data_IF_590404903440
#
_entry.id   IF_590404903440
#
_cell.length_a   1.000
_cell.length_b   1.000
_cell.length_c   1.000
_cell.angle_alpha   90.00
_cell.angle_beta   90.00
_cell.angle_gamma   90.00
#
_symmetry.space_group_name_H-M   'P 1'
#
loop_
_entity.id
_entity.type
_entity.pdbx_description
1 polymer ?
#
# COMPACT_ATOMS: atom_id res chain seq x y z
N UNK A 1 -6.04 7.97 3.04
CA UNK A 1 -6.28 9.40 3.02
C UNK A 1 -7.08 9.24 1.92
N UNK A 2 -7.55 10.09 1.45
CA UNK A 2 -8.43 10.00 0.13
C UNK A 2 -8.68 10.98 -1.40
N UNK A 3 -7.23 11.46 -1.63
CA UNK A 3 -6.80 11.78 -2.47
C UNK A 3 -5.75 11.35 -3.39
N UNK A 4 -6.76 9.91 -3.73
CA UNK A 4 -6.33 9.09 -4.64
C UNK A 4 -7.43 8.26 -5.05
N UNK A 5 -7.47 8.15 -6.60
CA UNK A 5 -8.15 7.30 -7.51
C UNK A 5 -7.40 6.05 -7.50
N UNK A 6 -7.89 4.49 -7.52
CA UNK A 6 -7.10 3.17 -7.77
C UNK A 6 -7.38 2.06 -8.34
N UNK A 7 -7.32 1.42 -9.44
CA UNK A 7 -7.94 0.12 -9.70
C UNK A 7 -6.62 -1.28 -9.18
N UNK A 8 -7.17 -1.85 -8.89
CA UNK A 8 -6.40 -2.96 -8.66
C UNK A 8 -7.20 -4.42 -8.68
N UNK A 9 -6.91 -4.81 -10.07
CA UNK A 9 -7.90 -6.72 -10.34
C UNK A 9 -7.17 -7.47 -9.56
N UNK A 10 -5.99 -7.65 -9.31
CA UNK A 10 -5.37 -8.34 -8.55
C UNK A 10 -5.45 -8.61 -7.17
N UNK A 11 -5.73 -7.37 -6.74
CA UNK A 11 -6.25 -7.49 -5.02
C UNK A 11 -7.78 -7.98 -5.26
N UNK A 12 -8.83 -7.52 -6.23
CA UNK A 12 -9.89 -8.11 -6.04
C UNK A 12 -10.18 -9.79 -6.50
N UNK A 13 -9.09 -10.00 -7.26
CA UNK A 13 -9.07 -11.62 -7.49
C UNK A 13 -8.93 -12.31 -6.29
N UNK A 14 -7.56 -12.18 -5.39
CA UNK A 14 -7.45 -12.42 -4.07
C UNK A 14 -7.98 -12.47 -3.26
N UNK A 15 -8.98 -11.66 -2.96
CA UNK A 15 -9.91 -11.34 -2.32
C UNK A 15 -11.35 -12.04 -2.35
N UNK A 16 -11.90 -12.43 -3.64
CA UNK A 16 -12.80 -13.34 -4.46
C UNK A 16 -12.28 -14.53 -4.18
N UNK A 17 -11.19 -15.24 -4.40
CA UNK A 17 -10.42 -16.19 -3.94
C UNK A 17 -10.11 -16.99 -2.66
N UNK A 18 -11.02 -16.21 -1.87
CA UNK A 18 -10.45 -16.31 0.08
C UNK A 18 -9.61 -15.75 0.57
N UNK A 19 -9.02 -15.02 -0.03
CA UNK A 19 -8.05 -13.48 0.52
C UNK A 19 -6.95 -13.91 2.21
N UNK A 20 -7.46 -13.26 2.38
CA UNK A 20 -6.63 -13.53 3.93
C UNK A 20 -7.60 -14.38 4.78
N UNK A 21 -7.92 -15.62 4.54
CA UNK A 21 -8.44 -16.98 5.20
C UNK A 21 -7.16 -17.79 5.37
N UNK A 22 -6.43 -18.09 4.52
CA UNK A 22 -4.88 -18.89 4.30
C UNK A 22 -4.14 -18.10 3.63
N UNK A 23 -3.96 -16.84 3.77
CA UNK A 23 -3.00 -15.92 3.33
C UNK A 23 -2.19 -15.00 3.79
N UNK A 24 -2.07 -14.05 3.38
CA UNK A 24 -0.81 -12.71 4.00
C UNK A 24 -1.67 -12.59 5.38
N UNK A 25 -1.05 -11.61 6.74
CA UNK A 25 -1.80 -10.94 7.53
C UNK A 25 -1.62 -9.51 7.61
N UNK A 26 -1.42 -9.44 5.94
CA UNK A 26 -1.75 -7.94 5.90
C UNK A 26 -1.12 -7.78 4.00
N UNK A 27 -2.28 -6.63 3.59
CA UNK A 27 -1.86 -6.59 2.13
C UNK A 27 -1.57 -4.91 2.22
N UNK A 28 -0.81 -4.29 0.77
CA UNK A 28 -0.40 -3.29 0.08
C UNK A 28 -0.92 -2.64 -0.95
N UNK A 29 -1.56 -2.16 -1.53
CA UNK A 29 -1.86 -1.61 -2.65
C UNK A 29 -0.39 -0.57 -3.38
N UNK A 30 0.08 -0.93 -4.02
CA UNK A 30 1.33 -0.11 -4.89
C UNK A 30 0.84 0.46 -6.08
N UNK A 31 1.57 1.51 -6.47
CA UNK A 31 2.04 1.83 -7.50
C UNK A 31 3.44 2.10 -8.32
N UNK A 32 3.75 2.52 -9.49
CA UNK A 32 5.18 2.59 -9.87
C UNK A 32 5.20 4.17 -9.64
N UNK A 33 6.58 4.47 -9.04
CA UNK A 33 6.68 5.98 -8.69
C UNK A 33 8.44 5.73 -8.12
N UNK A 34 8.92 6.91 -8.35
CA UNK A 34 10.47 7.03 -7.96
C UNK A 34 10.35 8.10 -7.04
N UNK A 35 9.67 9.00 -6.51
CA UNK A 35 9.34 10.16 -6.06
C UNK A 35 9.37 9.95 -4.75
N UNK A 36 10.00 10.70 -4.09
CA UNK A 36 10.52 10.75 -2.24
C UNK A 36 9.22 11.33 -1.31
N UNK A 37 8.40 11.93 -1.98
CA UNK A 37 7.30 11.86 -1.11
C UNK A 37 5.82 10.55 -0.67
N UNK A 38 6.76 9.55 -1.18
CA UNK A 38 5.89 8.17 -0.94
C UNK A 38 6.26 7.14 0.22
N UNK A 39 5.80 6.54 0.49
CA UNK A 39 6.11 5.57 1.53
C UNK A 39 6.66 4.10 0.14
N UNK A 40 7.53 3.32 0.54
CA UNK A 40 7.85 2.24 -0.27
C UNK A 40 7.82 1.12 0.14
N UNK A 41 7.45 0.12 -0.55
CA UNK A 41 7.83 -1.44 -0.15
C UNK A 41 9.24 -1.81 -0.31
N UNK A 42 9.73 -2.55 0.74
CA UNK A 42 11.10 -3.43 0.50
C UNK A 42 11.01 -4.96 0.73
N UNK A 43 12.08 -5.35 -0.63
CA UNK A 43 11.35 -6.89 -0.13
C UNK A 43 13.01 -7.65 -0.01
N UNK A 44 12.46 -8.86 0.83
CA UNK A 44 13.82 -9.32 1.60
C UNK A 44 14.65 -10.76 0.02
N UNK A 45 15.30 -10.75 0.34
CA UNK A 45 16.51 -11.92 -0.65
C UNK A 45 15.08 -13.26 -1.16
N UNK A 46 14.18 -13.33 -0.34
CA UNK A 46 12.85 -14.42 -1.06
C UNK A 46 12.26 -13.51 -1.70
N UNK A 47 12.13 -12.48 -1.92
CA UNK A 47 10.82 -11.50 -2.74
C UNK A 47 9.75 -11.17 -1.71
N UNK A 48 9.67 -11.43 -0.89
CA UNK A 48 8.97 -11.08 0.34
C UNK A 48 8.98 -9.87 0.50
N UNK A 49 7.70 -9.16 1.21
CA UNK A 49 7.58 -7.77 1.27
C UNK A 49 8.17 -8.15 3.39
N UNK A 50 9.32 -7.28 3.30
CA UNK A 50 10.19 -7.71 4.97
C UNK A 50 9.82 -5.89 5.57
N UNK A 51 9.66 -5.02 4.86
CA UNK A 51 9.65 -3.34 5.15
C UNK A 51 9.01 -2.34 4.37
N UNK A 52 8.43 -1.62 5.15
CA UNK A 52 7.93 -0.07 4.46
C UNK A 52 8.99 0.87 4.67
N UNK A 53 9.06 1.74 3.76
CA UNK A 53 10.05 3.23 4.28
C UNK A 53 9.52 4.17 3.74
N UNK A 54 9.39 4.81 5.07
CA UNK A 54 9.10 6.08 4.68
C UNK A 54 9.50 7.26 4.23
N UNK A 55 9.45 7.99 2.64
CA UNK A 55 9.98 8.87 2.05
C UNK A 55 11.66 8.48 1.59
N UNK A 56 11.66 7.51 1.39
CA UNK A 56 13.03 6.88 0.75
C UNK A 56 12.71 6.16 -0.41
N UNK A 57 13.23 6.42 -1.52
CA UNK A 57 12.82 5.07 -2.43
C UNK A 57 13.76 4.05 -2.47
N UNK A 58 13.69 2.70 -2.37
CA UNK A 58 13.95 1.66 -1.86
C UNK A 58 13.77 0.37 -2.67
N UNK A 59 13.02 0.77 -4.04
CA UNK A 59 11.88 -0.17 -4.39
C UNK A 59 11.11 0.98 -5.73
N UNK A 60 10.51 0.54 -6.46
CA UNK A 60 9.04 0.97 -7.57
C UNK A 60 8.04 0.99 -6.97
N UNK A 61 7.77 0.22 -5.85
CA UNK A 61 6.67 -0.09 -5.42
C UNK A 61 6.45 0.98 -3.89
N UNK A 62 5.56 2.12 -4.95
CA UNK A 62 5.42 3.10 -3.96
C UNK A 62 3.87 2.79 -3.27
N UNK A 63 3.51 2.94 -2.12
CA UNK A 63 2.35 2.47 -1.32
C UNK A 63 1.16 3.63 -1.67
N UNK A 64 0.49 3.16 -2.38
CA UNK A 64 -0.90 3.77 -2.82
C UNK A 64 -2.04 4.35 -1.48
N UNK A 65 -1.64 4.36 -0.38
CA UNK A 65 -2.87 5.10 0.81
C UNK A 65 -3.67 3.95 1.20
N UNK A 66 -3.57 2.89 0.51
CA UNK A 66 -4.14 1.64 0.77
C UNK A 66 -3.82 0.36 1.82
N UNK A 67 -4.24 0.62 3.20
CA UNK A 67 -3.82 -0.66 3.37
C UNK A 67 -4.70 -1.41 3.76
N UNK A 68 -4.29 -2.95 4.14
CA UNK A 68 -5.31 -3.86 4.78
C UNK A 68 -5.13 -5.02 5.41
N UNK A 69 -5.39 -5.42 6.06
CA UNK A 69 -5.23 -6.45 7.50
C UNK A 69 -6.13 -7.44 7.26
N UNK A 70 -5.82 -8.53 7.75
CA UNK A 70 -6.45 -9.92 7.46
C UNK A 70 -7.65 -9.48 8.54
N UNK A 71 -7.59 -9.03 9.73
CA UNK A 71 -8.51 -8.75 10.98
C UNK A 71 -8.27 -7.90 11.73
N UNK A 72 -9.27 -7.10 12.33
CA UNK A 72 -9.36 -6.06 13.17
C UNK A 72 -8.29 -6.06 14.05
N UNK A 73 -8.27 -7.89 14.43
CA UNK A 73 -7.08 -8.20 16.03
C UNK A 73 -5.73 -8.12 15.56
N UNK A 74 -5.55 -8.45 14.20
CA UNK A 74 -4.59 -8.07 14.10
C UNK A 74 -3.53 -6.75 13.30
N UNK A 75 -4.75 -6.13 13.05
CA UNK A 75 -4.31 -4.49 12.88
C UNK A 75 -3.54 -3.89 14.53
N UNK A 76 -5.16 -3.93 15.53
CA UNK A 76 -4.98 -3.69 17.06
C UNK A 76 -3.80 -3.90 17.40
N UNK A 77 -3.34 -5.28 17.42
CA UNK A 77 -2.07 -5.67 18.43
C UNK A 77 -0.94 -5.30 17.94
N UNK A 78 -0.69 -4.81 16.59
CA UNK A 78 0.40 -4.20 15.82
C UNK A 78 0.25 -2.87 15.32
N UNK A 79 -0.52 -2.38 15.77
CA UNK A 79 -0.86 -0.17 16.00
C UNK A 79 -0.17 -0.62 17.23
N UNK A 80 -0.79 -1.32 18.49
CA UNK A 80 -0.31 -1.00 19.99
C UNK A 80 1.13 -1.53 20.12
N UNK A 81 1.76 -2.08 19.13
CA UNK A 81 3.07 -2.14 19.65
C UNK A 81 3.85 -1.03 18.75
N UNK A 82 3.24 -0.84 17.61
CA UNK A 82 3.84 0.17 16.64
C UNK A 82 3.79 1.49 17.91
N UNK A 83 2.71 2.23 18.39
CA UNK A 83 2.72 3.24 19.12
C UNK A 83 3.60 3.47 20.00
N UNK A 84 4.24 2.07 20.67
CA UNK A 84 5.23 2.60 21.58
C UNK A 84 6.71 2.35 21.53
N UNK A 85 6.97 2.06 19.92
CA UNK A 85 8.16 2.08 19.40
C UNK A 85 8.78 2.75 18.20
N UNK A 86 7.50 3.71 17.79
CA UNK A 86 7.71 4.40 16.49
C UNK A 86 8.73 5.41 16.72
N UNK A 87 9.66 5.11 15.66
CA UNK A 87 10.75 5.74 15.44
C UNK A 87 10.96 7.19 14.11
N UNK A 88 9.45 7.21 13.84
CA UNK A 88 9.26 8.42 13.21
C UNK A 88 8.66 9.30 14.41
N UNK A 89 8.89 11.13 13.77
CA UNK A 89 8.35 11.45 14.27
C UNK A 89 6.57 11.89 14.36
N UNK A 90 5.70 11.15 12.88
CA UNK A 90 4.88 10.95 13.46
C UNK A 90 4.38 9.63 13.19
N UNK A 91 3.04 9.12 13.40
CA UNK A 91 2.79 7.90 13.19
C UNK A 91 2.02 7.70 12.11
N UNK A 92 3.03 6.89 10.74
CA UNK A 92 2.52 6.29 9.17
C UNK A 92 1.91 4.84 9.55
N UNK A 93 1.16 4.66 8.93
CA UNK A 93 0.04 3.48 8.81
C UNK A 93 1.07 2.43 8.37
N UNK A 94 1.42 2.97 7.44
CA UNK A 94 2.92 2.00 6.96
C UNK A 94 3.77 1.07 7.56
N UNK A 95 4.18 2.09 8.86
CA UNK A 95 4.80 1.45 9.89
C UNK A 95 4.59 0.57 10.76
N UNK A 96 3.00 0.35 10.70
CA UNK A 96 2.36 -0.87 11.52
C UNK A 96 2.84 -2.10 10.86
N UNK A 97 3.10 -2.23 9.21
CA UNK A 97 3.71 -3.63 8.55
C UNK A 97 4.58 -3.87 8.99
N UNK A 98 5.57 -2.91 9.37
CA UNK A 98 7.18 -3.32 10.02
C UNK A 98 7.03 -4.38 11.39
N UNK A 99 6.32 -4.01 12.00
CA UNK A 99 5.91 -4.88 13.03
C UNK A 99 5.53 -6.17 13.10
N UNK A 100 4.23 -6.26 12.01
CA UNK A 100 4.07 -7.79 11.29
C UNK A 100 4.86 -8.31 10.57
N UNK A 101 6.00 -7.77 10.14
CA UNK A 101 6.97 -8.34 9.43
C UNK A 101 7.93 -8.64 9.94
N UNK A 102 7.91 -8.25 11.04
CA UNK A 102 9.41 -8.80 12.20
C UNK A 102 8.40 -9.45 13.25
N UNK A 103 7.64 -9.78 13.41
CA UNK A 103 6.59 -10.78 13.69
C UNK A 103 6.68 -12.55 12.94
N UNK A 104 7.33 -12.32 11.85
CA UNK A 104 7.24 -13.24 10.70
C UNK A 104 5.84 -13.59 9.49
N UNK A 105 4.90 -12.36 9.95
CA UNK A 105 4.12 -12.13 9.52
C UNK A 105 3.99 -12.04 7.74
N UNK A 106 3.54 -12.86 6.46
CA UNK A 106 3.39 -12.44 5.01
C UNK A 106 2.88 -11.42 4.96
N UNK A 107 3.30 -10.33 4.50
CA UNK A 107 3.01 -9.34 3.84
C UNK A 107 2.58 -9.45 2.12
N UNK A 108 1.61 -8.97 1.74
CA UNK A 108 1.87 -9.23 0.50
C UNK A 108 1.49 -7.51 -0.31
N UNK A 109 2.50 -7.41 -1.44
CA UNK A 109 2.29 -6.44 -2.00
C UNK A 109 1.21 -6.42 -3.17
N UNK A 110 0.30 -5.75 -3.80
CA UNK A 110 -0.55 -5.75 -5.20
C UNK A 110 -0.28 -4.55 -6.28
N UNK A 111 0.41 -4.96 -7.19
CA UNK A 111 0.68 -3.28 -8.18
C UNK A 111 -0.93 -3.38 -8.67
N UNK A 112 -1.34 -1.63 -8.62
CA UNK A 112 -2.45 -1.32 -9.09
C UNK A 112 -2.35 -1.34 -10.67
N UNK A 113 -3.48 -1.19 -11.14
CA UNK A 113 -3.31 -1.40 -12.81
C UNK A 113 -3.55 0.07 -13.05
N UNK A 114 -4.42 0.81 -12.02
CA UNK A 114 -4.19 2.16 -12.37
C UNK A 114 -4.21 2.86 -11.34
N UNK A 115 -3.50 4.10 -11.03
CA UNK A 115 -3.32 5.15 -9.63
C UNK A 115 -3.20 6.50 -10.40
N UNK A 116 -4.27 7.58 -9.89
CA UNK A 116 -4.51 9.03 -9.91
C UNK A 116 -4.62 9.56 -8.74
N UNK A 117 -2.85 9.96 -8.71
CA UNK A 117 -3.46 11.27 -7.29
C UNK A 117 -4.15 12.46 -7.59
N UNK A 118 -4.82 12.77 -6.21
CA UNK A 118 -5.46 14.10 -7.03
C UNK A 118 -5.43 15.31 -5.32
N UNK A 119 -4.12 14.81 -4.90
CA UNK A 119 -3.79 15.69 -3.89
C UNK A 119 -3.14 17.24 -4.14
N UNK A 120 -2.98 17.34 -5.04
CA UNK A 120 -2.49 18.62 -5.31
C UNK A 120 -3.27 19.23 -6.68
N UNK A 121 -3.33 20.49 -6.84
CA UNK A 121 -3.43 21.36 -7.82
C UNK A 121 -3.25 20.13 -9.27
N UNK A 122 -1.74 19.94 -9.76
CA UNK A 122 -1.61 19.70 -10.99
C UNK A 122 -1.97 18.16 -10.90
N UNK A 123 -1.83 17.81 -9.98
CA UNK A 123 -2.63 16.29 -10.04
C UNK A 123 -3.83 16.46 -10.47
N UNK A 124 -4.74 16.89 -9.71
CA UNK A 124 -6.15 17.28 -9.93
C UNK A 124 -6.67 17.32 -11.21
N UNK A 125 -5.72 18.06 -12.15
CA UNK A 125 -5.69 18.20 -13.36
C UNK A 125 -5.27 17.50 -14.10
N UNK A 126 -4.08 16.92 -13.70
CA UNK A 126 -3.65 15.30 -14.82
C UNK A 126 -5.07 14.22 -14.30
N UNK A 127 -5.48 14.24 -13.35
CA UNK A 127 -6.11 13.20 -13.00
C UNK A 127 -7.23 13.17 -13.78
N UNK A 128 -8.12 14.62 -14.10
CA UNK A 128 -9.32 14.85 -15.03
C UNK A 128 -8.69 14.64 -16.50
N UNK A 129 -8.07 14.93 -16.99
CA UNK A 129 -7.15 14.38 -18.22
C UNK A 129 -7.87 13.05 -18.81
N UNK A 130 -8.33 13.34 -20.38
CA UNK A 130 -9.16 12.80 -21.19
C UNK A 130 -8.99 10.85 -21.34
N UNK A 131 -7.57 10.79 -20.88
CA UNK A 131 -6.72 9.93 -21.14
C UNK A 131 -6.79 8.53 -20.03
N UNK A 132 -7.16 9.53 -18.42
CA UNK A 132 -6.93 8.97 -17.72
C UNK A 132 -8.58 8.31 -17.19
N UNK A 133 -9.37 9.22 -17.84
CA UNK A 133 -10.75 8.83 -17.34
C UNK A 133 -11.26 7.70 -18.56
N UNK A 134 -10.75 7.72 -19.82
CA UNK A 134 -10.67 6.26 -20.77
C UNK A 134 -10.22 5.15 -19.85
N UNK A 135 -8.74 5.28 -19.28
CA UNK A 135 -8.39 4.17 -18.70
C UNK A 135 -8.81 3.47 -17.51
N UNK A 136 -10.06 4.30 -16.47
CA UNK A 136 -11.15 4.00 -15.61
C UNK A 136 -11.82 3.42 -16.03
N UNK A 137 -12.73 4.19 -17.25
CA UNK A 137 -13.92 3.64 -17.47
C UNK A 137 -13.62 2.11 -18.65
N UNK A 138 -12.19 2.00 -18.81
CA UNK A 138 -11.84 0.37 -19.06
C UNK A 138 -11.78 -0.17 -18.65
N UNK A 139 -11.24 -0.49 -17.23
CA UNK A 139 -10.68 -1.53 -15.66
C UNK A 139 -11.91 -1.38 -14.79
N UNK A 140 -12.95 -0.59 -15.30
CA UNK A 140 -13.74 -0.61 -14.03
C UNK A 140 -15.72 -1.35 -14.64
#
# INVERSE_FOLDING_TARGET
DYDHLFVCRAFKEFCAKGGFANGPEGALLTFESDSPAYSYLQYGADGNVCHTVEKQVVSHDAICGAYYFKDKKTYADACAEYLKNCEYKEFFVSGIYNVLAAQGARIAGFACDLHLPFGTPDEYRAAEAPANKAGFDALT
#
